data_IF_501760731615
#
_entry.id   IF_501760731615
#
_cell.length_a   1.000
_cell.length_b   1.000
_cell.length_c   1.000
_cell.angle_alpha   90.00
_cell.angle_beta   90.00
_cell.angle_gamma   90.00
#
_symmetry.space_group_name_H-M   'P 1'
#
loop_
_entity.id
_entity.type
_entity.pdbx_description
1 polymer ?
#
# COMPACT_ATOMS: atom_id res chain seq x y z
N UNK A 1 12.97 -13.35 4.66
CA UNK A 1 12.04 -12.07 5.22
C UNK A 1 10.92 -12.30 5.84
N UNK A 2 11.35 -11.33 6.99
CA UNK A 2 10.28 -10.76 7.73
C UNK A 2 8.97 -10.24 7.48
N UNK A 3 8.04 -10.40 8.47
CA UNK A 3 6.65 -10.19 8.00
C UNK A 3 6.26 -8.35 7.59
N UNK A 4 7.17 -7.76 8.65
CA UNK A 4 7.84 -6.36 8.66
C UNK A 4 8.25 -6.08 7.66
N UNK A 5 9.60 -6.85 7.18
CA UNK A 5 10.18 -6.25 5.60
C UNK A 5 9.28 -6.03 4.41
N UNK A 6 8.50 -7.64 4.40
CA UNK A 6 7.65 -7.09 3.61
C UNK A 6 5.89 -6.34 3.86
N UNK A 7 6.33 -6.02 4.39
CA UNK A 7 5.27 -4.74 4.70
C UNK A 7 5.77 -3.67 4.38
N UNK A 8 7.06 -3.50 4.88
CA UNK A 8 7.46 -2.35 3.54
C UNK A 8 8.06 -2.33 2.55
N UNK A 9 8.21 -3.32 2.40
CA UNK A 9 8.25 -3.75 0.65
C UNK A 9 6.81 -3.39 -0.57
N UNK A 10 6.32 -3.90 0.25
CA UNK A 10 5.18 -4.01 -0.42
C UNK A 10 4.71 -2.30 -0.52
N UNK A 11 4.82 -1.31 0.40
CA UNK A 11 4.78 -0.13 0.66
C UNK A 11 5.50 0.50 -0.64
N UNK A 12 6.78 -0.28 -0.74
CA UNK A 12 7.31 0.47 -2.04
C UNK A 12 6.87 0.28 -3.17
N UNK A 13 6.63 -0.99 -3.46
CA UNK A 13 6.35 -1.21 -4.89
C UNK A 13 5.04 -0.61 -5.38
N UNK A 14 4.09 -0.13 -4.00
CA UNK A 14 3.08 0.41 -4.56
C UNK A 14 3.12 1.80 -4.98
N UNK A 15 3.99 2.46 -4.53
CA UNK A 15 4.81 3.90 -4.55
C UNK A 15 5.57 4.03 -5.90
N UNK A 16 6.32 2.57 -6.15
CA UNK A 16 6.46 2.62 -7.64
C UNK A 16 5.45 2.37 -8.41
N UNK A 17 4.74 2.02 -8.69
CA UNK A 17 3.59 1.72 -9.35
C UNK A 17 3.01 2.92 -9.50
N UNK A 18 2.36 3.30 -8.68
CA UNK A 18 2.06 4.86 -8.76
C UNK A 18 3.01 6.07 -9.25
N UNK A 19 4.43 6.29 -9.39
CA UNK A 19 5.37 6.89 -10.27
C UNK A 19 5.37 6.25 -11.49
N UNK A 20 5.48 4.73 -11.66
CA UNK A 20 5.30 4.24 -13.07
C UNK A 20 4.07 5.12 -14.04
N UNK A 21 3.29 4.85 -13.35
CA UNK A 21 1.73 5.60 -13.94
C UNK A 21 1.81 6.87 -14.22
N UNK A 22 2.19 7.54 -13.12
CA UNK A 22 2.76 9.10 -14.10
C UNK A 22 3.78 9.40 -15.04
N UNK A 23 4.52 8.54 -15.00
CA UNK A 23 5.44 8.78 -16.26
C UNK A 23 5.18 7.85 -17.47
N UNK A 24 4.41 6.86 -17.36
CA UNK A 24 3.77 6.56 -18.83
C UNK A 24 2.95 7.30 -19.25
N UNK A 25 2.27 8.08 -18.15
CA UNK A 25 1.60 9.46 -19.14
C UNK A 25 1.52 10.26 -19.44
N UNK A 26 3.25 11.14 -19.28
CA UNK A 26 3.59 11.81 -19.41
C UNK A 26 4.35 11.61 -20.85
N UNK A 27 4.65 9.98 -20.80
CA UNK A 27 5.31 9.24 -21.90
C UNK A 27 4.61 9.22 -23.14
N UNK A 28 3.63 9.01 -22.99
CA UNK A 28 2.57 8.69 -24.06
C UNK A 28 1.61 9.80 -24.71
N UNK A 29 2.11 10.93 -24.15
CA UNK A 29 1.89 13.01 -24.71
C UNK A 29 2.75 13.38 -25.50
N UNK A 30 3.28 13.26 -26.56
CA UNK A 30 4.54 13.89 -27.20
C UNK A 30 4.31 14.48 -28.60
N UNK A 31 4.52 15.81 -28.54
CA UNK A 31 4.24 16.77 -29.55
C UNK A 31 4.98 16.77 -30.81
N UNK A 32 4.17 16.58 -31.92
CA UNK A 32 4.51 15.86 -33.44
C UNK A 32 6.63 16.45 -33.22
N UNK A 33 7.04 15.25 -33.65
CA UNK A 33 8.75 15.92 -34.05
C UNK A 33 9.08 16.22 -32.48
N UNK A 34 8.94 15.89 -31.46
CA UNK A 34 9.67 15.41 -30.61
C UNK A 34 9.68 14.09 -29.70
N UNK A 35 11.08 13.40 -29.56
CA UNK A 35 10.89 12.28 -29.00
C UNK A 35 10.43 12.13 -27.47
N UNK A 36 9.69 11.21 -27.25
CA UNK A 36 9.46 11.37 -25.51
C UNK A 36 10.38 11.64 -24.26
N UNK A 37 10.49 11.53 -23.58
CA UNK A 37 11.55 11.59 -22.50
C UNK A 37 11.72 9.79 -22.04
N UNK A 38 10.96 9.20 -21.99
CA UNK A 38 11.08 7.85 -21.61
C UNK A 38 10.76 6.83 -22.69
N UNK A 39 10.98 5.95 -23.03
CA UNK A 39 9.89 4.60 -23.71
C UNK A 39 9.19 4.27 -22.68
N UNK A 40 7.94 4.50 -23.79
CA UNK A 40 6.54 4.18 -22.80
C UNK A 40 6.39 2.59 -22.71
N UNK A 41 6.53 1.97 -23.65
CA UNK A 41 7.02 0.17 -23.69
C UNK A 41 7.60 0.24 -22.78
N UNK A 42 8.90 0.43 -22.63
CA UNK A 42 9.83 -0.12 -21.26
C UNK A 42 9.19 0.17 -20.33
N UNK A 43 8.38 1.34 -20.02
CA UNK A 43 7.66 1.49 -18.54
C UNK A 43 6.66 0.77 -18.51
N UNK A 44 5.74 0.31 -19.14
CA UNK A 44 4.80 -0.49 -19.34
C UNK A 44 5.13 -2.07 -18.84
N UNK A 45 6.29 -2.36 -19.41
CA UNK A 45 7.02 -3.72 -19.03
C UNK A 45 7.55 -3.60 -17.48
N UNK A 46 8.12 -2.80 -17.24
CA UNK A 46 8.39 -2.76 -15.80
C UNK A 46 7.45 -2.13 -14.57
N UNK A 47 6.30 -1.51 -15.49
CA UNK A 47 5.29 -1.65 -14.48
C UNK A 47 4.22 -2.90 -14.57
N UNK A 48 4.35 -3.84 -15.42
CA UNK A 48 3.47 -5.04 -15.17
C UNK A 48 4.43 -6.04 -14.44
N UNK A 49 5.78 -6.11 -14.52
CA UNK A 49 6.61 -6.92 -13.63
C UNK A 49 6.72 -6.21 -12.09
N UNK A 50 6.30 -4.92 -11.66
CA UNK A 50 6.52 -4.72 -10.32
C UNK A 50 5.13 -4.77 -9.77
N UNK A 51 3.92 -4.80 -10.90
CA UNK A 51 2.70 -5.28 -10.23
C UNK A 51 2.66 -6.70 -9.95
N UNK A 52 3.08 -7.89 -10.85
CA UNK A 52 3.09 -9.00 -10.34
C UNK A 52 4.18 -9.61 -9.55
N UNK A 53 5.27 -8.84 -8.95
CA UNK A 53 5.78 -9.16 -7.80
C UNK A 53 4.69 -8.48 -6.67
N UNK A 54 4.37 -7.31 -6.75
CA UNK A 54 3.10 -6.94 -5.66
C UNK A 54 2.11 -7.89 -5.60
N UNK A 55 1.74 -8.45 -6.49
CA UNK A 55 0.75 -9.76 -6.17
C UNK A 55 1.17 -10.27 -5.45
N UNK A 56 2.39 -10.90 -6.06
CA UNK A 56 2.99 -12.27 -5.01
C UNK A 56 3.85 -12.19 -3.58
N UNK A 57 3.93 -10.93 -3.05
CA UNK A 57 4.19 -10.14 -1.92
C UNK A 57 2.98 -9.93 -1.16
N UNK A 58 1.69 -9.44 -1.92
CA UNK A 58 0.57 -9.48 -1.35
C UNK A 58 0.10 -11.11 -0.69
N UNK A 59 0.02 -11.85 -1.49
CA UNK A 59 -0.25 -13.31 -1.14
C UNK A 59 0.67 -13.51 0.05
N UNK A 60 1.72 -13.77 -0.24
CA UNK A 60 2.71 -14.17 1.17
C UNK A 60 2.30 -13.87 2.58
N UNK A 61 1.92 -12.33 2.44
CA UNK A 61 1.82 -11.46 3.69
C UNK A 61 0.07 -11.80 3.99
N UNK A 62 -1.04 -12.43 3.30
CA UNK A 62 -2.25 -12.57 3.81
C UNK A 62 -1.98 -14.12 3.92
N UNK A 63 -1.40 -14.93 3.57
CA UNK A 63 -1.36 -16.13 4.09
C UNK A 63 -0.54 -16.29 4.93
N UNK A 64 0.60 -15.32 5.18
CA UNK A 64 1.39 -15.58 7.12
C UNK A 64 0.55 -14.72 8.38
N UNK A 65 -0.45 -13.83 7.40
CA UNK A 65 -1.29 -13.68 8.18
C UNK A 65 -2.55 -14.30 8.93
N UNK A 66 -2.67 -15.12 7.97
CA UNK A 66 -4.01 -16.00 8.24
C UNK A 66 -3.60 -17.30 9.20
N UNK A 67 -1.65 -17.73 9.04
CA UNK A 67 -1.44 -18.77 9.90
C UNK A 67 -1.12 -18.56 11.31
N UNK A 68 -0.22 -17.14 11.75
CA UNK A 68 0.08 -16.32 12.49
C UNK A 68 -1.14 -16.57 13.99
N UNK A 69 -0.34 -16.65 14.75
CA UNK A 69 -1.17 -16.45 16.31
C UNK A 69 -0.74 -15.66 17.48
N UNK A 70 -0.58 -15.14 18.00
CA UNK A 70 -0.38 -14.12 19.31
C UNK A 70 0.01 -15.24 20.22
N UNK A 71 0.91 -15.06 21.22
CA UNK A 71 1.45 -15.55 22.52
C UNK A 71 0.18 -16.32 23.16
N UNK A 72 -1.23 -15.48 23.06
CA UNK A 72 -2.47 -16.15 23.79
C UNK A 72 -2.87 -16.77 22.92
N UNK A 73 -2.59 -17.44 21.45
CA UNK A 73 -3.27 -18.09 20.46
C UNK A 73 -4.14 -17.58 19.62
N UNK A 74 -4.45 -16.11 19.96
CA UNK A 74 -5.56 -15.32 19.26
C UNK A 74 -4.70 -15.37 17.65
N UNK A 75 -5.74 -15.23 16.41
CA UNK A 75 -5.01 -14.98 15.32
C UNK A 75 -4.50 -13.96 15.04
N UNK A 76 -3.97 -13.46 14.35
CA UNK A 76 -3.25 -12.35 14.03
C UNK A 76 -4.19 -11.32 13.23
N UNK A 77 -5.21 -12.33 12.24
CA UNK A 77 -5.82 -11.53 11.34
C UNK A 77 -7.33 -10.65 12.56
N UNK A 78 -7.39 -11.85 13.47
CA UNK A 78 -8.58 -11.09 14.41
C UNK A 78 -8.30 -9.76 15.59
N UNK A 79 -6.37 -10.31 16.24
CA UNK A 79 -5.75 -9.21 16.62
C UNK A 79 -5.81 -7.88 15.57
N UNK A 80 -5.57 -7.62 14.61
CA UNK A 80 -5.93 -7.06 13.28
C UNK A 80 -7.06 -6.44 13.09
N UNK A 81 -7.89 -6.83 13.23
CA UNK A 81 -9.59 -6.59 13.18
C UNK A 81 -9.87 -5.62 14.71
N UNK A 82 -9.71 -6.27 15.86
CA UNK A 82 -9.36 -5.59 17.19
C UNK A 82 -8.95 -4.17 17.04
N UNK A 83 -7.63 -4.11 16.71
CA UNK A 83 -6.56 -3.33 16.89
C UNK A 83 -7.44 -1.75 15.50
N UNK A 84 -8.33 -2.18 14.97
CA UNK A 84 -8.87 -1.13 13.82
C UNK A 84 -9.91 -0.33 14.39
N UNK A 85 -10.82 -1.88 14.90
CA UNK A 85 -12.16 -1.78 15.56
C UNK A 85 -11.69 0.11 16.94
N UNK A 86 -10.59 -0.56 17.88
CA UNK A 86 -10.20 0.40 18.48
C UNK A 86 -9.65 1.91 18.37
N UNK A 87 -8.85 1.54 17.06
CA UNK A 87 -8.53 2.90 16.48
C UNK A 87 -9.46 3.63 16.37
N UNK A 88 -10.46 3.26 15.55
CA UNK A 88 -12.44 4.01 15.38
C UNK A 88 -12.88 4.67 16.38
N UNK A 89 -12.79 3.62 17.30
CA UNK A 89 -13.33 4.16 18.42
C UNK A 89 -12.07 5.53 19.10
N UNK A 90 -11.05 5.08 19.31
CA UNK A 90 -10.13 6.24 19.80
C UNK A 90 -10.94 7.60 18.77
N UNK A 91 -10.57 7.56 17.58
CA UNK A 91 -10.92 8.67 16.67
C UNK A 91 -12.31 9.44 16.92
N UNK A 92 -13.56 8.83 17.07
CA UNK A 92 -14.60 9.28 17.57
C UNK A 92 -14.46 9.94 18.73
N UNK A 93 -13.78 9.41 19.54
CA UNK A 93 -13.92 9.84 21.11
C UNK A 93 -13.09 11.53 20.97
N UNK A 94 -11.79 11.07 20.47
CA UNK A 94 -11.12 12.54 20.14
C UNK A 94 -11.87 13.47 19.12
N UNK A 95 -12.34 13.17 18.28
CA UNK A 95 -13.71 14.20 17.72
C UNK A 95 -14.26 14.81 18.55
N UNK A 96 -14.94 13.95 19.46
CA UNK A 96 -16.02 14.47 20.07
C UNK A 96 -15.57 15.42 21.30
N UNK A 97 -14.33 14.90 21.97
CA UNK A 97 -13.96 16.13 22.93
C UNK A 97 -13.22 17.06 21.94
N UNK A 98 -12.59 17.12 20.66
CA UNK A 98 -12.14 18.95 20.33
C UNK A 98 -13.37 19.40 19.91
N UNK A 99 -14.42 18.95 19.55
CA UNK A 99 -15.38 20.32 19.20
C UNK A 99 -16.24 20.18 20.59
N UNK A 100 -16.07 19.57 21.69
CA UNK A 100 -16.59 20.14 23.04
C UNK A 100 -15.45 21.13 23.65
N UNK A 101 -14.56 21.13 23.28
CA UNK A 101 -13.33 22.08 23.78
C UNK A 101 -13.66 23.22 23.06
N UNK A 102 -14.08 22.91 21.67
CA UNK A 102 -13.75 24.53 21.13
C UNK A 102 -12.77 24.66 20.10
N UNK A 103 -11.74 23.68 19.91
CA UNK A 103 -11.11 23.59 19.39
C UNK A 103 -11.30 22.86 18.20
N UNK A 104 -12.19 23.28 17.13
CA UNK A 104 -12.19 22.86 15.57
C UNK A 104 -11.70 24.14 14.68
#
# INVERSE_FOLDING_TARGET
>A
MRLAEALMERSDLQRRIESLRSRIQASARYQEGEDPAEDAAALLAEAGETVDRLAALVTRINLTNTAARLDDGTALTAALARRDALRTQHGILTAAADAASGRA
#
